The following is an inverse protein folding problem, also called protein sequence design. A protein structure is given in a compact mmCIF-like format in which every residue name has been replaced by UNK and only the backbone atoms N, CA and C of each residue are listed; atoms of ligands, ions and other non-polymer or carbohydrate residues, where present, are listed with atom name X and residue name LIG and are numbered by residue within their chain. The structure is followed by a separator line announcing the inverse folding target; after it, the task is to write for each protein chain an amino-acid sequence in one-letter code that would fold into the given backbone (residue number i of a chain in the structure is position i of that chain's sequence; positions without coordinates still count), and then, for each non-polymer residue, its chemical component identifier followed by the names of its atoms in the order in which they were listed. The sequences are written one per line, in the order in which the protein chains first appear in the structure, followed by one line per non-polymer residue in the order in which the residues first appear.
data_IF_614004594296
#
_entry.id   IF_614004594296
#
_cell.length_a   1.000
_cell.length_b   1.000
_cell.length_c   1.000
_cell.angle_alpha   90.00
_cell.angle_beta   90.00
_cell.angle_gamma   90.00
#
_symmetry.space_group_name_H-M   'P 1'
#
loop_
_entity.id
_entity.type
_entity.pdbx_description
1 polymer ?
#
# COMPACT_ATOMS: atom_id res chain seq x y z
N UNK A 1 -28.09 18.25 -40.26
CA UNK A 1 -27.15 18.73 -39.09
C UNK A 1 -27.11 17.83 -37.66
N UNK A 2 -26.03 16.57 -38.20
CA UNK A 2 -26.26 15.65 -37.12
C UNK A 2 -25.51 16.20 -35.75
N UNK A 3 -26.44 15.86 -34.57
CA UNK A 3 -25.70 16.52 -33.14
C UNK A 3 -25.18 15.49 -32.74
N UNK A 4 -23.65 15.23 -32.76
CA UNK A 4 -22.48 14.64 -32.40
C UNK A 4 -22.61 14.50 -30.94
N UNK A 5 -23.39 13.58 -30.35
CA UNK A 5 -22.93 13.48 -28.67
C UNK A 5 -21.49 12.99 -28.56
N UNK A 6 -20.65 14.19 -27.95
CA UNK A 6 -19.97 13.65 -27.32
C UNK A 6 -19.44 12.63 -26.16
N UNK A 7 -18.65 11.53 -26.98
CA UNK A 7 -18.92 10.89 -25.83
C UNK A 7 -17.93 10.73 -24.80
N UNK A 8 -18.37 11.11 -23.36
CA UNK A 8 -17.64 11.10 -22.46
C UNK A 8 -16.66 9.80 -22.17
N UNK A 9 -15.42 10.12 -22.45
CA UNK A 9 -14.75 8.72 -22.11
C UNK A 9 -14.46 8.37 -20.46
N UNK A 10 -15.30 7.20 -20.16
CA UNK A 10 -15.12 6.47 -18.98
C UNK A 10 -14.07 6.23 -18.83
N UNK A 11 -13.48 6.76 -17.57
CA UNK A 11 -12.65 6.60 -16.92
C UNK A 11 -12.29 5.19 -16.45
N UNK A 12 -12.27 3.76 -17.22
CA UNK A 12 -12.15 3.03 -16.71
C UNK A 12 -11.10 2.45 -15.72
N UNK A 13 -11.42 1.94 -14.99
CA UNK A 13 -10.57 1.59 -13.99
C UNK A 13 -10.72 0.12 -13.64
N UNK A 14 -11.71 -0.47 -14.21
CA UNK A 14 -12.39 -1.51 -14.02
C UNK A 14 -12.36 -2.54 -14.97
N UNK A 15 -11.69 -3.74 -14.39
CA UNK A 15 -11.38 -4.60 -15.23
C UNK A 15 -12.32 -5.40 -15.62
N UNK A 16 -13.52 -5.26 -15.24
CA UNK A 16 -14.82 -6.58 -15.75
C UNK A 16 -15.98 -5.41 -15.73
N UNK A 17 -16.01 -5.11 -17.18
CA UNK A 17 -17.99 -4.62 -17.06
C UNK A 17 -18.50 -3.48 -16.04
N UNK A 18 -17.59 -2.60 -16.16
CA UNK A 18 -18.33 -1.35 -15.50
C UNK A 18 -18.62 -1.37 -14.14
N UNK A 19 -17.78 -2.03 -13.47
CA UNK A 19 -18.20 -2.47 -11.49
C UNK A 19 -17.31 -1.88 -11.28
N UNK A 20 -17.22 -0.82 -10.30
CA UNK A 20 -16.72 -0.06 -9.30
C UNK A 20 -16.38 -1.06 -7.92
N UNK A 21 -16.97 -1.35 -7.31
CA UNK A 21 -16.68 -2.23 -6.42
C UNK A 21 -17.05 -3.69 -6.06
N UNK A 22 -17.00 -5.00 -5.57
CA UNK A 22 -17.77 -5.83 -5.66
C UNK A 22 -19.12 -5.67 -4.18
N UNK A 23 -18.34 -5.21 -3.40
CA UNK A 23 -19.68 -4.44 -1.94
C UNK A 23 -20.58 -3.71 -2.84
N UNK A 24 -20.18 -2.91 -3.94
CA UNK A 24 -21.34 -2.40 -4.39
C UNK A 24 -22.24 -2.83 -5.53
N UNK A 25 -21.66 -3.37 -6.35
CA UNK A 25 -22.14 -4.87 -7.01
C UNK A 25 -23.45 -5.78 -6.38
N UNK A 26 -22.74 -5.99 -4.57
CA UNK A 26 -24.02 -7.12 -4.46
C UNK A 26 -24.76 -6.56 -3.67
N UNK A 27 -24.62 -5.31 -3.37
CA UNK A 27 -25.49 -4.22 -2.20
C UNK A 27 -26.52 -3.79 -3.38
N UNK A 28 -26.40 -3.50 -5.06
CA UNK A 28 -27.43 -3.40 -5.50
C UNK A 28 -27.94 -4.34 -6.32
N UNK A 29 -27.30 -5.14 -6.52
CA UNK A 29 -27.98 -6.88 -7.20
C UNK A 29 -28.70 -7.50 -6.55
N UNK A 30 -28.48 -7.77 -4.62
CA UNK A 30 -28.97 -8.48 -3.86
C UNK A 30 -30.20 -7.52 -3.19
N UNK A 31 -31.40 -8.49 -2.84
CA UNK A 31 -32.25 -8.41 -1.88
C UNK A 31 -31.59 -8.07 -0.34
N UNK A 32 -31.96 -7.34 0.71
CA UNK A 32 -31.03 -6.94 1.76
C UNK A 32 -30.86 -7.90 2.24
N UNK A 33 -31.93 -8.60 2.56
CA UNK A 33 -31.37 -10.18 3.59
C UNK A 33 -30.63 -11.11 2.71
N UNK A 34 -30.55 -11.02 1.97
CA UNK A 34 -29.62 -11.97 0.95
C UNK A 34 -28.09 -11.53 1.35
N UNK A 35 -27.99 -9.88 0.51
CA UNK A 35 -26.57 -9.32 0.71
C UNK A 35 -26.30 -9.31 2.57
N UNK A 36 -27.29 -9.46 3.49
CA UNK A 36 -26.52 -9.62 5.04
C UNK A 36 -26.06 -11.00 5.19
N UNK A 37 -26.98 -11.94 4.61
CA UNK A 37 -26.34 -13.53 4.77
C UNK A 37 -24.63 -13.26 3.73
N UNK A 38 -25.25 -12.88 2.78
CA UNK A 38 -23.63 -13.16 1.81
C UNK A 38 -22.54 -12.10 2.28
N UNK A 39 -22.90 -11.23 2.77
CA UNK A 39 -21.70 -10.21 4.12
C UNK A 39 -21.53 -11.15 5.09
N UNK A 40 -22.23 -11.70 5.55
CA UNK A 40 -21.78 -12.84 6.82
C UNK A 40 -20.39 -13.92 6.31
N UNK A 41 -20.75 -14.42 5.19
CA UNK A 41 -20.29 -15.39 5.02
C UNK A 41 -18.78 -15.63 4.08
N UNK A 42 -18.80 -14.20 3.38
CA UNK A 42 -17.52 -13.95 2.64
C UNK A 42 -16.71 -13.11 3.79
N UNK A 43 -17.46 -12.12 4.30
CA UNK A 43 -16.23 -11.16 5.09
C UNK A 43 -16.32 -11.75 6.95
N UNK A 44 -17.31 -12.40 7.24
CA UNK A 44 -17.39 -12.48 8.40
C UNK A 44 -18.32 -11.93 9.16
N UNK A 45 -17.85 -11.68 10.76
CA UNK A 45 -18.54 -10.51 12.27
C UNK A 45 -17.37 -10.40 13.02
N UNK A 46 -17.70 -8.83 13.29
CA UNK A 46 -16.82 -8.42 14.06
C UNK A 46 -17.49 -8.56 15.30
N UNK A 47 -17.23 -9.26 16.83
CA UNK A 47 -17.76 -9.16 17.58
C UNK A 47 -19.54 -9.54 17.57
N UNK A 48 -19.46 -10.76 16.71
CA UNK A 48 -21.20 -11.05 16.31
C UNK A 48 -21.82 -9.82 15.44
N UNK A 49 -21.42 -8.65 14.58
CA UNK A 49 -21.93 -8.13 14.22
C UNK A 49 -20.87 -7.61 13.02
N UNK A 50 -21.81 -7.10 11.87
CA UNK A 50 -21.41 -6.56 10.78
C UNK A 50 -20.54 -5.43 11.18
N UNK A 51 -19.40 -5.66 10.08
CA UNK A 51 -18.43 -4.58 10.31
C UNK A 51 -18.67 -3.17 10.01
N UNK A 52 -18.70 -2.62 11.24
CA UNK A 52 -19.12 -0.65 11.64
C UNK A 52 -18.04 0.20 10.14
N UNK A 53 -18.78 1.04 9.54
CA UNK A 53 -18.31 1.95 9.06
C UNK A 53 -18.13 3.20 10.26
N UNK A 54 -16.98 4.09 9.82
CA UNK A 54 -16.25 5.38 10.83
C UNK A 54 -17.09 6.25 9.79
N UNK A 55 -17.24 7.58 10.42
CA UNK A 55 -17.01 9.06 9.86
C UNK A 55 -16.01 9.18 9.51
N UNK A 56 -15.73 9.84 8.33
CA UNK A 56 -14.46 10.47 7.87
C UNK A 56 -14.42 12.28 8.41
N UNK A 57 -13.68 12.47 9.14
CA UNK A 57 -13.56 14.25 9.10
C UNK A 57 -13.61 15.04 8.09
N UNK A 58 -14.66 16.34 8.07
CA UNK A 58 -14.64 16.97 7.30
C UNK A 58 -13.24 17.68 6.49
N UNK A 59 -12.00 17.44 7.42
CA UNK A 59 -11.29 18.13 6.61
C UNK A 59 -10.44 16.72 5.60
N UNK A 60 -10.76 15.91 5.53
CA UNK A 60 -10.24 14.50 5.25
C UNK A 60 -10.63 14.41 3.59
N UNK A 61 -12.32 14.39 4.22
CA UNK A 61 -13.63 14.44 3.10
C UNK A 61 -12.69 15.66 2.00
N UNK A 62 -12.57 17.00 2.41
CA UNK A 62 -12.75 17.86 1.87
C UNK A 62 -10.83 17.60 0.73
N UNK A 63 -10.41 17.04 1.06
CA UNK A 63 -8.97 16.82 0.97
C UNK A 63 -9.62 15.45 -0.05
N UNK A 64 -9.57 14.58 -0.02
CA UNK A 64 -10.77 13.53 -0.75
C UNK A 64 -11.35 13.99 -2.03
N UNK A 65 -12.21 15.10 -1.96
CA UNK A 65 -13.09 15.65 -3.26
C UNK A 65 -12.08 16.43 -4.15
N UNK A 66 -11.42 17.36 -3.44
CA UNK A 66 -9.84 17.94 -4.18
C UNK A 66 -9.21 17.15 -5.32
N UNK A 67 -8.94 16.20 -4.92
CA UNK A 67 -7.28 15.27 -5.34
C UNK A 67 -8.32 14.22 -5.49
N UNK A 68 -9.62 14.02 -5.51
CA UNK A 68 -9.88 12.76 -6.13
C UNK A 68 -9.29 10.99 -6.41
N UNK A 69 -10.03 11.14 -5.20
CA UNK A 69 -9.41 9.53 -4.27
C UNK A 69 -10.62 9.54 -3.25
N UNK A 70 -10.84 8.08 -3.66
CA UNK A 70 -12.05 7.02 -2.44
C UNK A 70 -11.32 6.96 -1.12
N UNK A 71 -11.87 7.07 -0.15
CA UNK A 71 -11.93 6.79 1.35
C UNK A 71 -12.96 6.16 1.98
N UNK A 72 -12.42 5.51 2.96
CA UNK A 72 -13.47 4.23 3.57
C UNK A 72 -12.66 4.10 5.10
N UNK A 73 -13.46 3.85 6.08
CA UNK A 73 -13.35 4.10 7.11
C UNK A 73 -14.06 3.11 7.97
N UNK A 74 -13.29 1.42 8.40
CA UNK A 74 -14.37 1.18 9.63
C UNK A 74 -13.36 0.48 10.97
N UNK A 75 -14.35 0.15 11.29
CA UNK A 75 -13.98 -0.25 13.56
C UNK A 75 -13.83 -1.67 13.31
N UNK A 76 -13.11 -2.04 14.08
CA UNK A 76 -12.74 -3.47 14.73
C UNK A 76 -12.95 -3.56 15.94
N UNK A 77 -13.77 -3.97 16.80
CA UNK A 77 -13.94 -3.94 18.04
C UNK A 77 -13.32 -5.09 18.65
N UNK A 78 -12.77 -5.42 19.85
CA UNK A 78 -12.83 -6.04 20.94
C UNK A 78 -13.51 -6.24 21.92
N UNK A 79 -13.55 -7.57 22.83
CA UNK A 79 -14.47 -7.60 23.94
C UNK A 79 -13.57 -6.80 25.19
N UNK A 80 -14.02 -6.07 26.26
CA UNK A 80 -13.95 -5.32 27.43
C UNK A 80 -12.71 -6.14 28.17
N UNK A 81 -11.87 -5.79 28.13
CA UNK A 81 -10.84 -6.45 29.30
C UNK A 81 -10.93 -6.38 30.76
N UNK A 82 -11.11 -6.67 31.86
CA UNK A 82 -10.97 -6.44 33.05
C UNK A 82 -9.91 -5.56 33.61
N UNK A 83 -8.87 -5.88 33.39
CA UNK A 83 -7.41 -5.23 33.81
C UNK A 83 -6.68 -4.45 32.51
N UNK A 84 -7.21 -4.53 31.35
CA UNK A 84 -6.04 -4.21 30.51
C UNK A 84 -7.07 -3.04 29.89
N UNK A 85 -6.54 -1.55 29.74
CA UNK A 85 -7.71 -0.75 28.77
C UNK A 85 -7.31 -1.30 27.55
N UNK A 86 -8.30 -0.46 26.52
CA UNK A 86 -8.40 -0.71 24.96
C UNK A 86 -7.32 -0.42 24.48
N UNK A 87 -6.77 -1.07 23.75
CA UNK A 87 -5.41 -0.26 22.55
C UNK A 87 -6.13 -0.29 21.60
N UNK A 88 -6.76 1.08 21.37
CA UNK A 88 -6.80 1.75 19.69
C UNK A 88 -6.10 1.91 18.97
N UNK A 89 -6.02 1.11 17.88
CA UNK A 89 -5.21 2.01 16.78
C UNK A 89 -5.78 1.90 15.43
N UNK A 90 -5.86 2.99 14.66
CA UNK A 90 -5.89 3.28 13.66
C UNK A 90 -4.75 3.35 12.49
N UNK A 91 -5.38 2.14 11.65
CA UNK A 91 -4.09 2.10 10.63
C UNK A 91 -5.16 2.39 9.18
N UNK A 92 -3.63 3.18 8.62
CA UNK A 92 -4.10 3.33 7.15
C UNK A 92 -3.85 2.71 5.89
N UNK A 93 -4.38 2.44 5.01
CA UNK A 93 -3.60 2.37 3.66
C UNK A 93 -3.80 2.81 2.56
N UNK A 94 -2.67 2.98 2.32
CA UNK A 94 -2.56 3.80 0.56
C UNK A 94 -2.53 3.03 -0.67
N UNK A 95 -3.71 2.96 -1.43
CA UNK A 95 -3.56 2.54 -2.67
C UNK A 95 -3.10 3.55 -3.75
N UNK A 96 -2.73 3.33 -4.54
CA UNK A 96 -2.54 4.18 -5.98
C UNK A 96 -2.08 3.75 -7.21
N UNK A 97 -2.50 4.89 -8.54
CA UNK A 97 -1.48 4.28 -9.81
C UNK A 97 -0.56 5.59 -9.87
N UNK A 98 0.41 5.27 -11.14
CA UNK A 98 1.64 6.00 -11.24
C UNK A 98 0.76 7.68 -11.60
N UNK A 99 1.91 8.15 -11.12
CA UNK A 99 1.45 9.91 -12.07
C UNK A 99 1.97 10.13 -13.13
N UNK A 100 2.52 10.13 -13.85
CA UNK A 100 3.54 10.25 -14.96
C UNK A 100 3.20 9.08 -16.14
N UNK A 101 3.60 9.18 -17.18
CA UNK A 101 3.83 8.22 -18.12
C UNK A 101 5.07 7.26 -17.58
N UNK A 102 5.20 6.21 -18.18
CA UNK A 102 6.88 5.45 -17.88
C UNK A 102 7.73 5.49 -18.50
N UNK A 103 7.63 6.68 -19.74
CA UNK A 103 8.51 7.33 -20.52
C UNK A 103 9.13 8.24 -19.86
N UNK A 104 8.35 9.15 -19.13
CA UNK A 104 9.13 10.82 -18.74
C UNK A 104 10.29 10.12 -17.51
N UNK A 105 11.28 11.49 -17.25
CA UNK A 105 12.19 11.43 -16.56
C UNK A 105 11.95 10.51 -15.08
N UNK A 106 13.17 10.02 -14.69
CA UNK A 106 13.11 8.95 -13.42
C UNK A 106 12.57 10.12 -12.01
N UNK A 107 13.20 11.17 -12.30
CA UNK A 107 13.02 12.11 -11.31
C UNK A 107 11.49 12.87 -11.35
N UNK A 108 11.05 13.24 -12.61
CA UNK A 108 9.64 13.76 -12.60
C UNK A 108 8.52 12.31 -12.22
N UNK A 109 8.84 11.10 -12.43
CA UNK A 109 8.40 10.22 -12.45
C UNK A 109 7.84 10.30 -10.65
N UNK A 110 9.27 10.25 -9.73
CA UNK A 110 9.28 10.37 -8.75
C UNK A 110 8.54 11.39 -8.04
N UNK A 111 9.20 12.64 -7.97
CA UNK A 111 8.17 13.64 -7.56
C UNK A 111 6.91 13.62 -8.46
N UNK A 112 6.12 13.37 -9.20
CA UNK A 112 4.88 13.41 -9.44
C UNK A 112 4.34 12.47 -8.46
N UNK A 113 4.74 11.12 -8.29
CA UNK A 113 4.85 10.18 -6.94
C UNK A 113 4.41 10.85 -5.96
N UNK A 114 4.97 11.55 -5.29
CA UNK A 114 5.65 12.29 -3.88
C UNK A 114 3.95 13.21 -3.91
N UNK A 115 4.36 13.97 -5.04
CA UNK A 115 3.15 15.28 -5.28
C UNK A 115 1.56 14.37 -5.51
N UNK A 116 1.89 13.46 -5.56
CA UNK A 116 -0.25 12.34 -5.96
C UNK A 116 -0.28 11.69 -4.31
N UNK A 117 0.77 11.38 -3.23
CA UNK A 117 0.47 10.70 -1.97
C UNK A 117 0.17 11.56 -1.07
N UNK A 118 1.19 12.95 -0.93
CA UNK A 118 1.20 14.04 0.02
C UNK A 118 -0.15 14.29 0.48
N UNK A 119 -1.23 14.38 -0.62
CA UNK A 119 -2.78 15.06 -0.11
C UNK A 119 -3.08 13.43 0.48
N UNK A 120 -3.09 12.31 0.27
CA UNK A 120 -3.21 11.02 0.60
C UNK A 120 -3.00 10.94 2.63
N UNK A 121 -1.67 11.10 2.36
CA UNK A 121 -1.19 11.18 3.45
C UNK A 121 -1.64 11.99 4.53
N UNK A 122 -2.15 13.05 4.15
CA UNK A 122 -2.50 14.45 4.39
C UNK A 122 -3.97 14.24 5.54
N UNK A 123 -4.57 13.38 4.13
CA UNK A 123 -6.00 13.10 4.65
C UNK A 123 -6.22 11.85 6.00
N UNK A 124 -4.86 10.92 5.44
CA UNK A 124 -4.93 10.15 6.51
C UNK A 124 -4.61 10.67 8.02
N UNK A 125 -3.50 11.32 8.25
CA UNK A 125 -2.85 12.23 9.43
C UNK A 125 -3.81 13.09 9.75
N UNK A 126 -5.15 13.74 8.99
CA UNK A 126 -6.04 14.37 9.24
C UNK A 126 -7.64 13.67 9.75
N UNK A 127 -7.47 12.48 9.95
CA UNK A 127 -8.36 11.16 10.41
C UNK A 127 -7.56 10.40 11.73
N UNK A 128 -6.55 10.93 11.89
CA UNK A 128 -5.85 10.54 13.11
C UNK A 128 -5.02 9.18 13.00
N UNK A 129 -4.54 9.05 11.51
CA UNK A 129 -4.47 7.42 11.72
C UNK A 129 -2.64 7.23 12.71
N UNK A 130 -2.34 6.50 13.27
CA UNK A 130 -1.50 6.20 13.76
C UNK A 130 -0.65 4.97 13.30
N UNK A 131 -0.44 3.78 12.09
CA UNK A 131 0.10 3.65 11.27
C UNK A 131 -0.30 3.56 9.73
N UNK A 132 0.30 3.84 9.44
CA UNK A 132 0.36 3.95 7.53
C UNK A 132 1.24 3.35 6.23
N UNK A 133 0.35 2.00 5.77
CA UNK A 133 0.85 1.49 4.77
C UNK A 133 1.18 2.13 3.26
N UNK A 134 2.12 2.34 2.82
CA UNK A 134 2.14 2.43 1.02
C UNK A 134 2.16 0.74 0.56
N UNK A 135 1.66 0.89 -0.55
CA UNK A 135 1.94 -0.15 -1.47
C UNK A 135 3.09 -0.62 -2.28
N UNK A 136 3.28 -1.55 -2.23
CA UNK A 136 4.79 -2.14 -2.49
C UNK A 136 5.32 -1.26 -3.99
N UNK A 137 6.66 -1.25 -3.75
CA UNK A 137 7.22 -0.10 -5.11
C UNK A 137 6.21 0.66 -5.11
N UNK A 138 5.27 1.70 -4.16
CA UNK A 138 5.08 2.45 -4.65
C UNK A 138 5.38 3.82 -5.76
N UNK A 139 6.35 3.82 -6.14
CA UNK A 139 7.30 4.91 -6.54
C UNK A 139 7.33 4.44 -7.97
N UNK A 140 6.86 3.14 -8.48
CA UNK A 140 6.84 2.37 -9.47
C UNK A 140 5.59 1.59 -10.38
N UNK A 141 5.20 2.10 -11.60
CA UNK A 141 4.73 0.77 -12.10
C UNK A 141 4.96 -0.87 -12.49
N UNK A 142 4.82 -1.40 -11.88
CA UNK A 142 4.94 -2.88 -12.16
C UNK A 142 4.04 -3.02 -14.10
N UNK A 143 4.93 -2.76 -14.99
CA UNK A 143 4.29 -1.95 -16.13
C UNK A 143 4.15 -2.96 -17.12
N UNK A 144 2.88 -3.10 -17.03
CA UNK A 144 2.04 -4.04 -17.93
C UNK A 144 1.69 -3.10 -19.16
N UNK A 145 2.70 -3.05 -20.49
CA UNK A 145 2.14 -2.50 -21.86
C UNK A 145 1.99 -3.67 -22.66
N UNK A 146 0.37 -2.89 -23.25
CA UNK A 146 0.44 -3.28 -24.50
C UNK A 146 -0.05 -4.84 -25.25
N UNK A 147 0.38 -5.72 -24.62
CA UNK A 147 -0.10 -7.35 -24.92
C UNK A 147 -0.43 -8.19 -23.39
N UNK A 148 -1.02 -7.74 -22.42
CA UNK A 148 -0.66 -8.30 -21.20
C UNK A 148 0.18 -8.97 -20.54
N UNK A 149 1.32 -8.21 -21.18
CA UNK A 149 2.96 -8.72 -20.41
C UNK A 149 3.12 -7.77 -19.66
N UNK A 150 3.36 -7.71 -18.13
CA UNK A 150 4.23 -7.28 -17.63
C UNK A 150 5.58 -7.90 -17.65
N UNK A 151 6.77 -6.81 -18.65
CA UNK A 151 7.91 -7.33 -18.94
C UNK A 151 8.54 -6.50 -17.81
N UNK A 152 9.57 -5.96 -16.80
CA UNK A 152 10.32 -5.42 -16.48
C UNK A 152 11.71 -5.81 -17.40
N UNK A 153 11.07 -4.93 -18.41
CA UNK A 153 12.49 -4.91 -19.66
C UNK A 153 13.85 -5.08 -19.03
N UNK A 154 14.82 -5.83 -19.04
CA UNK A 154 15.81 -6.12 -19.78
C UNK A 154 16.20 -5.59 -21.04
N UNK A 155 16.16 -4.31 -21.43
CA UNK A 155 17.36 -4.45 -22.96
C UNK A 155 18.15 -3.99 -22.31
N UNK A 156 19.48 -5.29 -22.92
CA UNK A 156 20.45 -5.17 -22.80
C UNK A 156 21.37 -3.98 -23.27
N UNK A 157 21.43 -3.33 -22.59
CA UNK A 157 21.62 -1.44 -22.67
C UNK A 157 21.09 -0.07 -22.36
N UNK A 158 19.93 -0.96 -21.52
CA UNK A 158 18.97 0.03 -20.93
C UNK A 158 18.85 -0.34 -19.48
N UNK A 159 19.55 0.17 -18.51
CA UNK A 159 19.51 0.11 -16.63
C UNK A 159 18.56 0.77 -16.52
N UNK A 160 17.05 1.10 -16.97
CA UNK A 160 16.75 1.96 -16.43
C UNK A 160 15.59 2.40 -15.38
N UNK A 161 15.03 0.95 -14.74
CA UNK A 161 14.33 0.64 -13.96
C UNK A 161 15.83 0.41 -13.00
N UNK A 162 16.69 0.44 -12.53
CA UNK A 162 17.53 0.42 -11.41
C UNK A 162 17.95 2.12 -10.95
N UNK A 163 17.72 2.85 -11.58
CA UNK A 163 17.45 4.54 -11.43
C UNK A 163 16.68 4.99 -10.39
N UNK A 164 15.78 3.99 -10.36
CA UNK A 164 14.95 3.86 -8.84
C UNK A 164 15.52 3.78 -7.51
N UNK A 165 16.54 2.99 -7.76
CA UNK A 165 16.71 2.60 -6.66
C UNK A 165 17.49 3.46 -5.37
N UNK A 166 17.23 2.87 -4.39
CA UNK A 166 17.54 4.60 -3.50
C UNK A 166 18.37 3.68 -2.28
N UNK A 167 19.20 4.38 -1.39
CA UNK A 167 19.54 3.63 -0.11
C UNK A 167 18.24 3.73 0.81
N UNK A 168 18.38 3.01 2.16
CA UNK A 168 17.20 3.00 2.85
C UNK A 168 17.07 4.88 3.78
N UNK A 169 17.96 5.15 3.51
CA UNK A 169 18.28 6.58 4.10
C UNK A 169 18.07 7.99 3.16
N UNK A 170 17.56 7.46 1.65
CA UNK A 170 16.91 8.44 0.54
C UNK A 170 16.23 8.91 0.88
N UNK A 171 15.92 10.09 -0.50
CA UNK A 171 15.17 11.04 -0.45
C UNK A 171 13.28 10.23 -0.31
N UNK A 172 13.05 9.12 -0.90
CA UNK A 172 11.73 8.92 -0.13
C UNK A 172 11.59 8.48 1.53
N UNK A 173 12.52 8.28 1.82
CA UNK A 173 12.41 7.64 3.23
C UNK A 173 12.52 9.23 3.96
N UNK A 174 13.38 10.20 3.41
CA UNK A 174 13.68 11.58 4.13
C UNK A 174 12.13 12.78 4.25
N UNK A 175 11.76 12.27 2.71
CA UNK A 175 9.99 12.99 2.26
C UNK A 175 9.15 12.61 3.33
N UNK A 176 9.39 11.13 3.60
CA UNK A 176 8.54 10.34 4.43
C UNK A 176 8.81 10.44 6.19
N UNK A 177 9.61 10.88 6.86
CA UNK A 177 10.14 11.20 7.77
C UNK A 177 9.76 12.49 8.24
N UNK A 178 9.48 13.40 7.53
CA UNK A 178 9.08 14.86 7.56
C UNK A 178 7.08 14.62 7.60
N UNK A 179 6.72 13.90 7.00
CA UNK A 179 5.14 13.55 7.44
C UNK A 179 4.71 12.69 7.92
N UNK A 180 5.73 11.69 8.71
CA UNK A 180 6.15 10.59 10.12
C UNK A 180 6.14 11.96 11.51
N UNK A 181 6.62 13.07 11.34
CA UNK A 181 6.85 13.53 12.08
C UNK A 181 5.73 14.96 12.21
N UNK A 182 5.28 14.66 11.07
CA UNK A 182 4.38 16.01 11.47
C UNK A 182 2.66 15.17 12.09
N UNK A 183 2.57 13.96 11.77
CA UNK A 183 1.20 13.20 12.17
C UNK A 183 1.27 12.85 13.06
N UNK A 184 2.26 12.66 13.61
CA UNK A 184 3.10 11.57 14.84
C UNK A 184 3.04 10.39 14.51
N UNK A 185 2.87 9.73 13.36
CA UNK A 185 2.53 8.33 12.72
C UNK A 185 3.35 7.39 12.25
N UNK A 186 3.27 6.54 12.62
CA UNK A 186 4.74 5.28 11.67
C UNK A 186 3.77 5.41 10.56
N UNK A 187 5.15 5.43 9.20
CA UNK A 187 4.97 5.20 8.11
C UNK A 187 5.82 3.68 7.48
N UNK A 188 5.10 2.81 6.59
CA UNK A 188 5.50 1.73 6.00
C UNK A 188 6.00 2.47 4.98
N UNK A 189 7.04 2.03 4.51
CA UNK A 189 7.59 2.39 2.86
C UNK A 189 8.47 1.53 2.08
N UNK A 190 7.39 0.81 1.30
CA UNK A 190 8.39 0.05 0.46
C UNK A 190 9.15 0.37 -0.69
N UNK A 191 10.62 0.22 -0.93
CA UNK A 191 11.00 1.07 -1.82
C UNK A 191 11.59 -0.11 -2.39
N UNK A 192 12.27 -0.41 -3.52
CA UNK A 192 13.64 -0.33 -4.43
C UNK A 192 15.09 0.12 -3.83
N UNK A 193 15.44 -0.67 -3.17
CA UNK A 193 16.69 -0.66 -2.05
C UNK A 193 18.07 -0.79 -2.99
N UNK A 194 19.05 0.28 -2.73
CA UNK A 194 20.05 -0.18 -3.23
C UNK A 194 20.68 -0.02 -2.00
N UNK A 195 21.62 -0.98 -1.59
CA UNK A 195 22.41 -1.45 -0.83
C UNK A 195 24.12 -0.68 -0.98
N UNK A 196 24.56 0.34 -0.78
CA UNK A 196 25.48 1.00 -1.13
C UNK A 196 26.86 0.14 -0.12
N UNK A 197 26.42 -0.47 0.83
CA UNK A 197 27.45 -0.83 1.83
C UNK A 197 27.71 -2.61 1.33
N UNK A 198 27.05 -3.25 0.39
CA UNK A 198 27.23 -4.12 0.02
C UNK A 198 26.98 -4.21 -1.49
N UNK A 199 27.87 -3.68 -1.96
CA UNK A 199 28.40 -3.57 -3.25
C UNK A 199 26.93 -3.24 -4.54
N UNK A 200 26.49 -2.03 -3.98
CA UNK A 200 25.17 -2.02 -4.23
C UNK A 200 24.03 -3.04 -5.08
N UNK A 201 24.09 -3.92 -4.40
CA UNK A 201 22.89 -4.88 -4.67
C UNK A 201 21.70 -4.41 -4.58
N UNK A 202 20.78 -4.74 -5.29
CA UNK A 202 19.24 -4.04 -5.16
C UNK A 202 18.27 -5.50 -4.26
N UNK A 203 17.53 -4.44 -3.19
CA UNK A 203 17.02 -5.71 -2.47
C UNK A 203 15.11 -4.62 -2.70
N UNK A 204 14.06 -5.17 -2.52
CA UNK A 204 12.63 -4.75 -2.24
C UNK A 204 12.77 -4.81 -1.04
N UNK A 205 12.43 -3.91 -0.66
CA UNK A 205 12.44 -3.68 0.88
C UNK A 205 11.47 -2.71 1.83
N UNK A 206 11.12 -3.26 2.91
CA UNK A 206 10.19 -2.35 3.24
C UNK A 206 11.01 -1.70 4.26
N UNK A 207 11.08 -0.34 4.33
CA UNK A 207 11.18 0.68 5.68
C UNK A 207 10.59 0.88 6.47
N UNK A 208 10.42 1.11 7.70
CA UNK A 208 10.00 1.39 9.07
C UNK A 208 10.15 2.69 9.94
N UNK A 209 9.26 3.85 9.07
CA UNK A 209 9.73 5.15 9.60
C UNK A 209 8.58 5.39 11.01
N UNK A 210 9.07 5.49 12.14
CA UNK A 210 8.79 5.27 13.35
C UNK A 210 8.17 7.10 13.45
N UNK A 211 6.89 7.41 14.15
CA UNK A 211 6.21 8.55 14.43
C UNK A 211 7.06 9.92 15.25
N UNK A 212 8.30 9.72 15.31
CA UNK A 212 9.46 10.91 15.47
C UNK A 212 10.25 11.38 14.42
N UNK A 213 9.71 10.27 13.18
CA UNK A 213 10.50 10.23 12.00
C UNK A 213 12.15 9.83 12.12
N UNK A 214 11.96 8.87 12.74
CA UNK A 214 13.38 7.81 12.95
C UNK A 214 13.23 6.62 11.84
N UNK A 215 14.12 6.05 11.76
CA UNK A 215 13.98 4.89 10.85
C UNK A 215 14.37 3.47 11.89
N UNK A 216 12.92 3.16 12.23
CA UNK A 216 12.98 1.77 13.30
C UNK A 216 14.08 0.63 12.66
N UNK A 217 13.66 0.45 11.47
CA UNK A 217 14.44 -0.94 10.36
C UNK A 217 13.96 -0.87 9.56
N UNK A 218 14.34 -2.00 8.83
CA UNK A 218 14.13 -2.57 7.32
C UNK A 218 13.86 -4.08 7.24
N UNK A 219 12.81 -4.23 6.34
CA UNK A 219 12.64 -5.88 6.18
C UNK A 219 12.78 -6.51 4.60
N UNK A 220 13.50 -6.79 4.25
CA UNK A 220 13.59 -7.58 2.45
C UNK A 220 13.00 -8.35 2.55
N UNK A 221 12.11 -8.57 1.10
CA UNK A 221 11.27 -9.76 0.86
C UNK A 221 11.84 -10.54 0.81
N UNK A 222 11.59 -12.07 1.68
CA UNK A 222 11.34 -13.49 1.65
C UNK A 222 11.47 -14.18 0.39
N UNK A 223 10.31 -13.91 -0.23
CA UNK A 223 9.65 -14.55 -1.31
C UNK A 223 9.93 -14.26 -2.64
N UNK A 224 10.54 -14.29 -3.66
CA UNK A 224 10.68 -13.53 -4.63
C UNK A 224 10.02 -14.28 -6.10
N UNK A 225 8.80 -13.85 -6.59
CA UNK A 225 8.21 -14.30 -7.77
C UNK A 225 9.00 -14.46 -8.67
N UNK A 226 9.10 -16.03 -9.71
CA UNK A 226 9.73 -16.14 -11.18
C UNK A 226 8.17 -16.65 -12.00
N UNK A 227 7.26 -15.90 -11.59
CA UNK A 227 5.96 -16.29 -12.44
C UNK A 227 5.48 -15.50 -13.74
N UNK A 228 5.93 -15.96 -14.94
CA UNK A 228 5.07 -15.16 -15.83
C UNK A 228 5.96 -13.87 -15.84
N UNK A 229 4.77 -12.53 -15.64
CA UNK A 229 4.81 -11.14 -15.72
C UNK A 229 5.62 -10.91 -14.69
N UNK A 230 5.90 -11.56 -13.39
CA UNK A 230 6.69 -11.12 -11.79
C UNK A 230 7.96 -12.24 -12.35
N UNK A 231 8.80 -11.81 -13.32
CA UNK A 231 9.86 -11.94 -13.10
C UNK A 231 10.97 -11.14 -12.28
N UNK A 232 10.86 -10.81 -11.26
CA UNK A 232 11.61 -9.99 -10.30
C UNK A 232 13.09 -10.56 -9.40
N UNK A 233 13.35 -12.01 -9.59
CA UNK A 233 14.70 -12.36 -9.27
C UNK A 233 15.88 -12.11 -10.44
N UNK A 234 15.06 -11.47 -11.54
CA UNK A 234 16.25 -10.83 -12.27
C UNK A 234 16.67 -9.65 -11.74
N UNK A 235 16.29 -8.77 -10.75
CA UNK A 235 16.52 -7.57 -10.54
C UNK A 235 17.43 -8.01 -8.90
N UNK A 236 17.15 -8.88 -7.93
CA UNK A 236 17.41 -8.75 -6.44
C UNK A 236 16.92 -10.63 -6.13
N UNK A 237 17.07 -10.88 -4.94
CA UNK A 237 17.59 -11.91 -4.40
C UNK A 237 16.95 -12.39 -3.53
N UNK A 238 16.26 -13.06 -2.89
CA UNK A 238 15.39 -13.78 -1.37
C UNK A 238 15.78 -12.94 -0.85
N UNK A 239 15.36 -12.57 0.20
CA UNK A 239 15.84 -11.07 1.51
C UNK A 239 16.85 -12.56 2.44
N UNK A 240 17.30 -11.39 3.25
CA UNK A 240 18.54 -11.73 4.16
C UNK A 240 18.09 -11.47 5.44
N UNK A 241 16.77 -10.92 5.73
CA UNK A 241 16.53 -9.90 7.04
C UNK A 241 15.72 -10.81 7.79
N UNK A 242 15.41 -11.86 7.31
CA UNK A 242 14.67 -13.02 8.24
C UNK A 242 13.40 -12.53 8.50
N UNK A 243 12.72 -12.39 9.79
CA UNK A 243 11.44 -12.45 9.78
C UNK A 243 10.57 -10.99 11.08
N UNK A 244 11.58 -9.90 10.70
CA UNK A 244 11.58 -9.09 12.17
C UNK A 244 10.12 -8.50 12.41
N UNK A 245 10.05 -8.38 13.63
CA UNK A 245 8.73 -7.67 14.28
C UNK A 245 9.43 -6.10 14.57
N UNK A 246 8.43 -5.12 14.48
CA UNK A 246 9.04 -3.87 14.69
C UNK A 246 8.54 -3.42 16.07
N UNK A 247 8.53 -3.18 17.39
CA UNK A 247 8.36 -2.21 18.01
C UNK A 247 7.77 -0.69 17.54
N UNK A 248 6.65 -0.47 17.81
CA UNK A 248 6.01 1.04 18.45
C UNK A 248 5.61 1.40 18.70
N UNK A 249 5.07 2.86 18.83
CA UNK A 249 4.51 3.52 20.37
C UNK A 249 2.61 2.61 19.72
N UNK A 250 2.38 2.83 18.68
CA UNK A 250 1.11 1.97 18.37
C UNK A 250 1.28 0.50 18.69
N UNK A 251 1.91 -0.30 18.74
CA UNK A 251 1.72 -1.81 18.68
C UNK A 251 3.33 -2.47 17.99
N UNK A 252 3.31 -3.75 18.09
CA UNK A 252 4.16 -4.41 17.22
C UNK A 252 3.80 -4.70 15.44
N UNK A 253 4.40 -4.73 14.88
CA UNK A 253 3.98 -4.55 13.22
C UNK A 253 5.06 -5.31 12.90
N UNK A 254 4.74 -5.92 11.64
CA UNK A 254 5.53 -7.00 10.17
C UNK A 254 4.78 -6.41 9.01
N UNK A 255 6.09 -6.85 8.30
CA UNK A 255 5.06 -6.35 6.80
C UNK A 255 5.94 -7.58 6.34
N UNK A 256 4.53 -8.06 5.78
CA UNK A 256 4.65 -9.54 4.81
C UNK A 256 4.81 -8.70 2.85
N UNK A 257 5.90 -8.84 2.54
CA UNK A 257 5.65 -8.17 1.30
C UNK A 257 5.36 -9.21 -0.33
N UNK A 258 4.41 -8.68 -1.15
CA UNK A 258 4.02 -9.09 -1.91
C UNK A 258 3.31 -10.42 -1.93
N UNK A 259 4.34 -10.91 -2.80
CA UNK A 259 5.11 -13.31 -3.03
C UNK A 259 5.17 -13.60 -2.18
N UNK A 260 5.12 -13.05 -1.00
CA UNK A 260 5.24 -13.86 0.46
C UNK A 260 3.89 -14.26 1.24
N UNK A 261 2.77 -13.60 0.32
CA UNK A 261 1.47 -13.58 0.93
C UNK A 261 0.55 -14.95 0.38
N UNK A 262 1.85 -15.82 -0.28
CA UNK A 262 1.39 -17.53 -0.71
C UNK A 262 2.22 -18.10 0.05
N UNK A 263 3.03 -17.74 1.09
CA UNK A 263 3.76 -18.87 1.87
C UNK A 263 3.07 -18.82 3.25
N UNK A 264 2.06 -19.66 3.67
CA UNK A 264 1.52 -19.42 4.79
C UNK A 264 2.54 -19.64 6.26
N UNK A 265 3.97 -20.09 6.13
CA UNK A 265 5.05 -20.29 6.71
C UNK A 265 5.64 -18.75 6.88
N UNK A 266 5.31 -17.78 5.98
CA UNK A 266 5.89 -16.72 6.32
C UNK A 266 5.53 -15.94 7.15
N UNK A 267 3.91 -15.82 6.83
CA UNK A 267 3.07 -15.56 7.98
C UNK A 267 2.99 -15.79 9.02
N UNK A 268 3.21 -17.45 9.52
CA UNK A 268 3.33 -18.11 11.16
C UNK A 268 5.05 -17.55 11.40
N UNK A 269 5.88 -17.41 10.68
CA UNK A 269 7.28 -17.07 11.49
C UNK A 269 6.74 -15.24 11.89
N UNK A 270 6.67 -14.55 11.39
CA UNK A 270 5.96 -12.96 11.58
C UNK A 270 5.17 -12.95 13.11
N UNK A 271 4.19 -14.45 12.90
CA UNK A 271 3.67 -14.45 14.13
C UNK A 271 4.21 -15.09 15.64
N UNK A 272 5.09 -15.53 15.31
CA UNK A 272 6.09 -16.59 16.32
C UNK A 272 7.22 -15.50 17.14
N UNK A 273 7.80 -14.66 16.19
CA UNK A 273 8.75 -13.12 16.61
C UNK A 273 7.35 -12.29 17.40
N UNK A 274 6.41 -12.31 17.52
CA UNK A 274 5.19 -11.34 18.04
C UNK A 274 5.49 -11.68 19.44
N UNK A 275 5.15 -12.94 19.77
CA UNK A 275 5.30 -13.53 20.96
C UNK A 275 6.42 -13.43 21.72
#
# INVERSE_FOLDING_TARGET
MDNEKKIEEQKDGSLCGGFDSLHQLLSTSLPPHLFQEVGRILNGLNCGKPLESLGLPDSAIALSSKYDFDMQAFCFHAEKEVLREPRMVRVGLIQNSIALPTTAPFSDQKRGIFEKIKPLIDAAGASGVNVLCLQVSHQRKQTTMRHGQCRLHFVPGRRDGVSFAEPVDGETTQFLQDLARKYNMVIVSPILERDVNHGETLWNTAVIIGNHGNVIGKHRKNHIPRVGDFNESTYYMEGNTGHPVFDTAYGKIAVNICYGRHHPLNWLAFGFEWC
#
